data_IF_072624299902
#
_entry.id   IF_072624299902
#
_cell.length_a   1.000
_cell.length_b   1.000
_cell.length_c   1.000
_cell.angle_alpha   90.00
_cell.angle_beta   90.00
_cell.angle_gamma   90.00
#
_symmetry.space_group_name_H-M   'P 1'
#
loop_
_entity.id
_entity.type
_entity.pdbx_description
1 polymer ?
#
# COMPACT_ATOMS: atom_id res chain seq x y z
N UNK A 1 -12.10 6.20 4.19
CA UNK A 1 -11.21 5.69 4.77
C UNK A 1 -9.87 6.56 5.56
N UNK A 2 -9.24 7.61 4.77
CA UNK A 2 -8.32 8.37 4.60
C UNK A 2 -8.88 9.69 4.85
N UNK A 3 -8.74 10.47 5.82
CA UNK A 3 -9.13 12.06 6.15
C UNK A 3 -7.50 12.68 6.22
N UNK A 4 -7.30 13.92 5.51
CA UNK A 4 -6.23 14.82 5.91
C UNK A 4 -6.85 15.75 5.92
N UNK A 5 -6.69 16.68 6.92
CA UNK A 5 -7.07 18.10 7.42
C UNK A 5 -5.85 18.77 7.74
N UNK A 6 -5.61 19.78 6.80
CA UNK A 6 -4.24 20.64 6.79
C UNK A 6 -2.82 19.80 7.30
N UNK A 7 -2.88 18.82 6.34
CA UNK A 7 -1.58 17.81 7.02
C UNK A 7 -0.32 18.60 6.73
N UNK A 8 0.41 19.10 7.42
CA UNK A 8 2.27 18.92 7.17
C UNK A 8 2.83 18.33 7.85
N UNK A 9 3.90 17.13 7.08
CA UNK A 9 4.41 16.73 7.66
C UNK A 9 6.41 16.71 6.90
N UNK A 10 7.10 16.80 7.82
CA UNK A 10 8.75 17.34 7.18
C UNK A 10 9.40 15.88 8.09
N UNK A 11 10.77 15.78 6.97
CA UNK A 11 11.49 15.06 7.66
C UNK A 11 12.65 15.37 7.28
N UNK A 12 12.66 17.05 7.09
CA UNK A 12 13.68 17.58 6.94
C UNK A 12 13.40 19.20 6.62
N UNK A 13 14.36 20.39 7.03
CA UNK A 13 13.60 21.50 6.60
C UNK A 13 13.56 21.88 5.36
N UNK A 14 12.09 21.97 5.21
CA UNK A 14 11.41 22.38 3.64
C UNK A 14 11.54 21.28 2.87
N UNK A 15 11.87 19.60 3.31
CA UNK A 15 11.53 18.64 2.60
C UNK A 15 9.92 17.86 2.92
N UNK A 16 9.21 17.73 2.79
CA UNK A 16 7.78 16.90 3.13
C UNK A 16 6.27 17.52 2.28
N UNK A 17 5.59 17.29 3.16
CA UNK A 17 4.14 17.29 2.67
C UNK A 17 3.72 18.38 3.26
N UNK A 18 2.85 19.33 2.47
CA UNK A 18 2.52 20.88 3.09
C UNK A 18 0.98 21.14 3.08
N UNK A 19 0.49 21.39 3.96
CA UNK A 19 -1.03 21.92 4.18
C UNK A 19 -1.86 20.91 3.29
N UNK A 20 -1.77 19.80 3.40
CA UNK A 20 -3.11 18.99 2.40
C UNK A 20 -3.90 18.63 3.03
N UNK A 21 -5.27 18.47 2.54
CA UNK A 21 -6.77 18.49 2.84
C UNK A 21 -7.34 17.50 1.25
N UNK A 22 -7.24 16.25 1.75
CA UNK A 22 -8.02 15.56 0.95
C UNK A 22 -8.74 14.35 1.82
N UNK A 23 -9.58 13.68 0.89
CA UNK A 23 -10.28 12.30 1.69
C UNK A 23 -10.53 11.30 0.63
N UNK A 24 -10.14 9.89 0.89
CA UNK A 24 -10.41 8.95 0.21
C UNK A 24 -11.65 7.85 1.13
N UNK A 25 -12.72 7.85 0.17
CA UNK A 25 -13.98 6.96 0.69
C UNK A 25 -13.12 5.24 1.14
N UNK A 26 -14.23 4.42 1.63
CA UNK A 26 -13.81 3.14 1.93
C UNK A 26 -14.00 2.57 0.48
N UNK A 27 -13.37 1.36 0.25
CA UNK A 27 -13.49 0.93 -1.24
C UNK A 27 -13.02 1.65 -2.71
N UNK A 28 -12.52 2.86 -2.36
CA UNK A 28 -11.94 3.57 -3.41
C UNK A 28 -10.30 3.36 -4.01
N UNK A 29 -10.34 3.41 -4.87
CA UNK A 29 -9.28 3.02 -5.34
C UNK A 29 -8.74 4.36 -6.22
N UNK A 30 -7.68 5.33 -5.41
CA UNK A 30 -7.04 6.29 -5.92
C UNK A 30 -5.97 6.66 -6.14
N UNK A 31 -5.66 7.23 -7.02
CA UNK A 31 -4.01 7.06 -7.69
C UNK A 31 -3.28 8.93 -6.95
N UNK A 32 -2.48 8.29 -6.85
CA UNK A 32 -1.65 10.04 -5.81
C UNK A 32 -0.11 10.30 -6.80
N UNK A 33 -0.40 11.14 -7.55
CA UNK A 33 0.13 11.22 -9.22
C UNK A 33 1.07 12.88 -8.66
N UNK A 34 2.22 12.83 -9.42
CA UNK A 34 3.29 13.98 -9.57
C UNK A 34 4.74 13.33 -9.99
N UNK A 35 5.34 14.61 -10.13
CA UNK A 35 6.19 14.04 -10.45
C UNK A 35 7.45 13.56 -9.24
N UNK A 36 8.71 13.17 -9.77
CA UNK A 36 10.20 12.25 -8.29
C UNK A 36 10.15 13.69 -7.72
N UNK A 37 9.81 13.19 -6.24
CA UNK A 37 10.14 14.52 -5.37
C UNK A 37 8.82 15.33 -5.03
N UNK A 38 7.76 14.72 -5.63
CA UNK A 38 6.60 15.41 -5.52
C UNK A 38 5.94 15.29 -3.81
N UNK A 39 6.62 14.79 -3.33
CA UNK A 39 6.32 14.17 -2.14
C UNK A 39 5.31 12.99 -1.68
N UNK A 40 4.76 12.44 -2.73
CA UNK A 40 3.62 10.62 -3.32
C UNK A 40 4.26 9.67 -1.96
N UNK A 41 5.71 9.43 -1.89
CA UNK A 41 5.97 8.61 -0.57
C UNK A 41 5.84 9.21 0.62
N UNK A 42 6.33 10.30 0.65
CA UNK A 42 5.78 11.27 1.94
C UNK A 42 4.55 10.88 3.02
N UNK A 43 3.70 11.38 1.59
CA UNK A 43 1.86 10.68 2.01
C UNK A 43 2.21 9.59 2.76
N UNK A 44 2.81 8.65 1.54
CA UNK A 44 1.77 7.18 2.22
C UNK A 44 2.95 6.62 3.52
N UNK A 45 3.99 6.90 3.89
CA UNK A 45 4.77 7.40 4.75
C UNK A 45 4.29 7.84 6.21
N UNK A 46 3.59 8.75 5.52
CA UNK A 46 2.79 9.70 6.93
C UNK A 46 1.84 8.99 7.56
N UNK A 47 0.96 8.22 6.84
CA UNK A 47 -0.40 7.97 6.51
C UNK A 47 0.19 6.33 7.49
N UNK A 48 1.56 5.43 6.94
CA UNK A 48 2.03 4.78 7.91
C UNK A 48 3.07 4.93 8.78
N UNK A 49 2.52 5.62 9.38
CA UNK A 49 3.16 6.49 10.59
C UNK A 49 5.11 6.23 10.71
N UNK A 50 5.32 6.15 9.91
CA UNK A 50 6.72 6.38 9.77
C UNK A 50 7.40 7.94 9.70
N UNK A 51 6.66 8.81 9.16
CA UNK A 51 6.99 10.08 9.44
C UNK A 51 5.80 10.53 10.02
N UNK A 52 6.15 12.26 11.25
CA UNK A 52 5.64 12.36 11.89
C UNK A 52 4.66 13.40 11.48
N UNK A 53 3.40 13.66 11.33
CA UNK A 53 2.56 15.05 11.44
C UNK A 53 2.98 16.04 12.38
N UNK A 54 3.69 17.36 11.41
CA UNK A 54 4.23 18.44 12.52
C UNK A 54 2.78 19.52 12.81
N UNK A 55 1.76 19.74 11.80
CA UNK A 55 0.47 20.13 11.97
C UNK A 55 -0.55 19.60 11.08
N UNK A 56 -1.44 19.73 11.62
CA UNK A 56 -3.33 19.80 11.04
C UNK A 56 -3.29 17.94 11.54
N UNK A 57 -4.62 17.28 10.63
CA UNK A 57 -4.58 16.03 11.49
C UNK A 57 -4.89 15.00 10.24
N UNK A 58 -4.75 13.86 10.59
CA UNK A 58 -4.50 12.73 9.82
C UNK A 58 -5.68 11.71 10.47
N UNK A 59 -6.52 11.51 9.66
CA UNK A 59 -7.33 10.40 9.90
C UNK A 59 -7.50 8.66 9.45
N UNK A 60 -7.29 7.71 10.03
CA UNK A 60 -7.49 6.21 9.17
C UNK A 60 -8.80 5.87 10.23
N UNK A 61 -10.07 5.41 9.06
CA UNK A 61 -11.43 4.96 9.63
C UNK A 61 -11.52 5.51 11.11
N UNK A 62 -11.84 7.06 11.11
CA UNK A 62 -11.71 7.71 12.32
C UNK A 62 -10.79 7.74 13.55
N UNK A 63 -9.32 7.25 13.37
CA UNK A 63 -8.74 6.91 14.35
C UNK A 63 -7.67 7.95 14.12
N UNK A 64 -7.60 8.99 14.44
CA UNK A 64 -6.12 9.88 14.69
C UNK A 64 -5.13 9.03 14.58
N UNK A 65 -4.61 9.18 13.52
CA UNK A 65 -2.79 8.88 12.99
C UNK A 65 -1.79 9.30 13.85
N UNK A 66 -1.83 10.78 14.20
CA UNK A 66 -1.43 11.75 15.33
C UNK A 66 -0.99 11.36 16.78
N UNK A 67 -2.39 10.88 17.11
CA UNK A 67 -2.59 10.36 18.63
C UNK A 67 -1.85 9.18 18.82
N UNK A 68 -1.75 7.94 17.88
CA UNK A 68 -1.40 6.98 18.32
C UNK A 68 0.26 7.01 18.71
N UNK A 69 0.11 6.64 20.31
CA UNK A 69 1.12 6.30 20.83
C UNK A 69 2.16 5.20 20.26
N UNK A 70 3.56 5.62 20.45
CA UNK A 70 4.72 4.51 19.95
C UNK A 70 4.42 2.75 19.99
N UNK A 71 3.91 2.88 21.23
CA UNK A 71 3.94 1.35 21.42
C UNK A 71 2.73 0.69 21.15
N UNK A 72 1.67 1.40 20.19
CA UNK A 72 0.51 1.18 20.07
C UNK A 72 0.75 1.58 18.11
N UNK A 73 2.07 1.65 17.48
CA UNK A 73 2.08 1.50 16.16
C UNK A 73 2.02 0.53 15.77
N UNK A 74 2.67 -0.55 15.89
CA UNK A 74 2.63 -2.02 15.34
C UNK A 74 1.06 -2.25 15.23
N UNK A 75 0.40 -1.63 16.44
CA UNK A 75 -1.04 -2.49 16.03
C UNK A 75 -2.00 -1.88 15.16
N UNK A 76 -1.53 -0.52 14.74
CA UNK A 76 -2.41 0.52 14.27
C UNK A 76 -1.93 -0.06 12.69
N UNK A 77 -0.50 -0.56 12.50
CA UNK A 77 0.14 -0.73 10.76
C UNK A 77 -0.47 -2.44 10.78
N UNK A 78 -0.92 -3.00 11.84
CA UNK A 78 -1.76 -3.85 11.36
C UNK A 78 -2.86 -3.94 10.19
N UNK A 79 -3.59 -2.77 10.48
CA UNK A 79 -5.19 -1.81 9.49
C UNK A 79 -4.53 -1.77 8.02
N UNK A 80 -3.29 -1.51 7.98
CA UNK A 80 -2.76 -0.96 6.58
C UNK A 80 -1.79 -2.03 5.98
N UNK A 81 -2.15 -2.71 4.56
CA UNK A 81 -1.43 -3.21 3.73
C UNK A 81 -0.14 -2.43 2.99
N UNK A 82 0.50 -2.46 3.14
CA UNK A 82 2.20 -1.82 2.29
C UNK A 82 2.80 -2.94 0.80
N UNK A 83 2.56 -1.82 -0.06
CA UNK A 83 3.05 -2.73 -1.52
C UNK A 83 4.19 -2.06 -1.53
N UNK A 84 5.63 -2.25 -1.82
CA UNK A 84 6.17 -1.43 -2.67
C UNK A 84 7.27 -1.94 -3.45
N UNK A 85 7.64 -0.70 -4.46
CA UNK A 85 8.08 -1.04 -6.05
C UNK A 85 9.57 -1.86 -5.95
N UNK A 86 9.88 -2.20 -5.08
CA UNK A 86 11.27 -2.90 -4.75
C UNK A 86 10.67 -4.43 -4.09
N UNK A 87 9.49 -5.11 -3.85
CA UNK A 87 8.65 -6.12 -3.32
C UNK A 87 9.01 -6.34 -1.93
N UNK A 88 9.99 -5.93 -1.60
CA UNK A 88 10.43 -6.19 0.11
C UNK A 88 10.46 -7.50 0.73
N UNK A 89 9.93 -8.96 -0.37
CA UNK A 89 10.22 -10.04 -0.01
C UNK A 89 11.57 -10.48 1.07
N UNK A 90 11.16 -11.43 1.70
CA UNK A 90 12.78 -12.14 2.84
C UNK A 90 13.15 -12.93 1.77
N UNK A 91 14.42 -12.72 1.40
CA UNK A 91 15.03 -13.34 0.55
C UNK A 91 15.29 -15.43 0.97
N UNK A 92 15.42 -15.31 1.83
CA UNK A 92 15.46 -16.82 2.34
C UNK A 92 13.92 -17.59 2.82
N UNK A 93 13.00 -16.62 2.75
CA UNK A 93 11.80 -17.55 3.03
C UNK A 93 10.85 -17.64 1.61
N UNK A 94 10.35 -18.93 1.82
CA UNK A 94 9.01 -19.21 0.38
C UNK A 94 8.15 -18.34 0.20
N UNK A 95 7.84 -18.29 -0.81
CA UNK A 95 5.94 -17.20 -1.30
C UNK A 95 4.92 -17.85 -0.01
N UNK A 96 5.19 -18.85 0.37
CA UNK A 96 4.04 -19.38 1.84
C UNK A 96 4.39 -18.35 2.91
N UNK A 97 6.04 -18.37 3.20
CA UNK A 97 6.00 -18.08 4.50
C UNK A 97 5.77 -16.31 4.63
N UNK A 98 6.66 -15.65 3.60
CA UNK A 98 6.12 -14.16 3.13
C UNK A 98 4.84 -14.00 3.26
N UNK A 99 4.27 -14.62 2.51
CA UNK A 99 2.73 -14.46 2.72
C UNK A 99 2.06 -14.53 4.20
N UNK A 100 2.65 -15.33 4.88
CA UNK A 100 2.05 -16.01 6.04
C UNK A 100 2.56 -14.83 7.19
N UNK A 101 3.70 -14.35 7.13
CA UNK A 101 4.36 -13.11 8.30
C UNK A 101 3.43 -12.17 9.09
N UNK A 102 2.65 -11.64 8.05
CA UNK A 102 1.61 -10.40 8.66
C UNK A 102 1.22 -11.72 9.69
N UNK A 103 0.43 -12.44 9.57
CA UNK A 103 -0.38 -13.68 10.40
C UNK A 103 0.13 -14.10 11.31
N UNK A 104 1.62 -14.16 11.06
CA UNK A 104 2.47 -14.77 12.43
C UNK A 104 3.00 -13.73 13.56
N UNK A 105 2.81 -12.89 13.13
CA UNK A 105 3.08 -11.51 13.58
C UNK A 105 1.80 -11.09 14.44
N UNK A 106 0.69 -11.39 14.39
CA UNK A 106 -0.57 -11.11 14.71
C UNK A 106 -1.17 -12.41 15.84
N UNK A 107 -0.11 -13.19 15.65
CA UNK A 107 -0.58 -14.69 16.91
C UNK A 107 -1.38 -15.59 16.26
N UNK A 108 -1.67 -15.16 14.80
CA UNK A 108 -2.94 -16.29 13.88
C UNK A 108 -2.66 -18.27 14.10
N UNK A 109 -3.52 -18.42 14.24
CA UNK A 109 -3.16 -20.26 14.91
C UNK A 109 -2.76 -20.59 13.05
N UNK A 110 -1.95 -21.57 12.97
CA UNK A 110 -1.09 -22.23 11.81
C UNK A 110 -2.32 -22.96 11.19
N UNK A 111 -3.09 -23.14 11.32
CA UNK A 111 -4.28 -24.42 10.47
C UNK A 111 -4.92 -22.68 10.35
N UNK A 112 -5.23 -21.91 10.87
CA UNK A 112 -6.13 -20.71 10.22
C UNK A 112 -4.98 -19.80 9.12
N UNK A 113 -4.00 -19.68 9.29
CA UNK A 113 -3.15 -19.12 8.65
C UNK A 113 -2.46 -20.28 6.82
N UNK A 114 -2.68 -21.52 7.48
CA UNK A 114 -2.57 -22.11 6.42
C UNK A 114 -3.79 -22.12 5.51
N UNK A 115 -4.94 -21.97 5.92
CA UNK A 115 -6.05 -21.69 4.79
C UNK A 115 -5.96 -20.56 4.23
N UNK A 116 -6.00 -19.09 5.05
CA UNK A 116 -5.75 -17.70 4.74
C UNK A 116 -4.28 -17.34 3.48
N UNK A 117 -3.60 -18.46 3.78
CA UNK A 117 -2.49 -18.45 2.16
C UNK A 117 -2.60 -19.17 1.19
N UNK A 118 -3.47 -20.30 1.54
CA UNK A 118 -3.60 -20.73 -0.34
C UNK A 118 -4.91 -19.96 -0.45
N UNK A 119 -6.02 -19.66 -0.24
CA UNK A 119 -6.94 -19.06 -0.57
C UNK A 119 -6.57 -17.26 -1.39
N UNK A 120 -5.70 -16.75 -0.88
CA UNK A 120 -5.09 -15.71 -1.30
C UNK A 120 -3.98 -15.86 -2.53
N UNK A 121 -2.91 -17.01 -2.20
CA UNK A 121 -2.52 -17.57 -3.12
C UNK A 121 -2.87 -17.81 -4.20
N UNK A 122 -4.21 -18.19 -4.79
CA UNK A 122 -5.10 -18.51 -5.81
C UNK A 122 -5.69 -17.19 -6.15
N UNK A 123 -6.38 -15.91 -5.33
CA UNK A 123 -6.46 -15.06 -5.79
C UNK A 123 -5.72 -14.11 -6.76
N UNK A 124 -4.54 -14.45 -6.34
CA UNK A 124 -3.13 -13.42 -6.70
C UNK A 124 -2.22 -14.50 -8.20
N UNK A 125 -3.12 -15.57 -8.62
CA UNK A 125 -2.44 -16.29 -9.14
C UNK A 125 -0.88 -17.31 -8.75
N UNK A 126 -0.47 -17.63 -7.68
CA UNK A 126 0.34 -17.95 -7.54
C UNK A 126 0.17 -19.16 -6.78
N UNK A 127 -0.38 -20.53 -6.38
CA UNK A 127 -0.94 -21.35 -6.15
C UNK A 127 0.32 -21.87 -6.77
N UNK A 128 1.02 -22.48 -7.46
CA UNK A 128 1.37 -23.19 -8.35
C UNK A 128 3.20 -22.77 -8.02
N UNK A 129 3.27 -21.53 -7.56
CA UNK A 129 4.90 -20.92 -6.96
C UNK A 129 4.52 -21.03 -5.03
N UNK A 130 3.98 -21.25 -4.55
CA UNK A 130 4.10 -21.92 -2.61
C UNK A 130 5.25 -21.41 -2.08
N UNK A 131 5.97 -22.72 -2.59
CA UNK A 131 6.59 -23.57 -2.34
C UNK A 131 8.00 -22.74 -2.67
N UNK A 132 7.92 -21.77 -3.80
CA UNK A 132 9.63 -21.26 -4.23
C UNK A 132 10.15 -19.75 -3.39
N UNK A 133 11.18 -19.30 -3.68
CA UNK A 133 11.88 -18.75 -3.31
C UNK A 133 11.67 -17.69 -4.20
N UNK A 134 12.08 -16.33 -3.51
CA UNK A 134 12.13 -15.08 -3.92
C UNK A 134 12.81 -14.79 -5.68
N UNK A 135 13.96 -15.68 -5.21
CA UNK A 135 14.82 -15.82 -6.00
C UNK A 135 14.76 -16.70 -7.78
N UNK A 136 13.76 -17.47 -7.56
CA UNK A 136 13.16 -18.55 -8.27
C UNK A 136 11.61 -17.57 -8.95
N UNK A 137 11.25 -16.38 -9.14
CA UNK A 137 10.32 -15.49 -9.03
C UNK A 137 10.46 -14.38 -10.47
N UNK A 138 9.84 -14.34 -11.09
CA UNK A 138 9.75 -13.21 -12.38
C UNK A 138 9.42 -11.45 -11.52
N UNK A 139 9.61 -10.62 -11.82
CA UNK A 139 9.31 -9.06 -11.35
C UNK A 139 7.83 -9.54 -11.13
N UNK A 140 7.03 -9.36 -11.94
CA UNK A 140 5.13 -10.34 -11.61
C UNK A 140 5.17 -10.80 -10.44
N UNK A 141 5.42 -12.15 -10.29
CA UNK A 141 5.74 -13.10 -9.67
C UNK A 141 5.66 -12.63 -8.58
N UNK A 142 6.79 -11.87 -8.28
CA UNK A 142 7.41 -11.03 -6.39
C UNK A 142 6.27 -10.02 -6.44
N UNK A 143 6.04 -9.24 -7.21
CA UNK A 143 5.25 -8.37 -6.82
C UNK A 143 3.85 -8.98 -6.40
N UNK A 144 2.98 -9.52 -7.08
CA UNK A 144 1.64 -10.54 -6.53
C UNK A 144 2.09 -11.34 -5.16
N UNK A 145 3.41 -11.52 -4.49
CA UNK A 145 3.77 -12.34 -3.54
C UNK A 145 3.25 -10.56 -2.58
N UNK A 146 4.00 -9.51 -3.23
CA UNK A 146 3.96 -8.61 -2.20
C UNK A 146 2.20 -8.22 -1.64
N UNK A 147 1.83 -8.17 -2.80
CA UNK A 147 0.46 -7.51 -2.59
C UNK A 147 -0.46 -8.94 -2.02
N UNK A 148 -0.18 -10.32 -2.14
CA UNK A 148 -0.99 -11.34 -1.10
C UNK A 148 -0.39 -10.97 0.34
N UNK A 149 0.36 -10.76 0.61
CA UNK A 149 1.36 -10.12 2.02
C UNK A 149 0.89 -9.15 2.48
N UNK A 150 0.55 -8.06 1.59
CA UNK A 150 -0.43 -7.00 1.94
C UNK A 150 -1.97 -7.64 2.44
N UNK A 151 -2.34 -8.39 1.74
CA UNK A 151 -3.99 -8.22 1.58
C UNK A 151 -4.18 -9.70 2.35
N UNK A 152 -3.41 -10.71 3.07
CA UNK A 152 -4.01 -11.59 3.49
C UNK A 152 -4.39 -11.45 5.35
N UNK A 153 -4.32 -10.56 5.48
CA UNK A 153 -4.37 -9.56 7.08
C UNK A 153 -5.92 -8.86 6.57
N UNK A 154 -6.63 -8.67 5.79
CA UNK A 154 -7.48 -8.08 5.00
C UNK A 154 -7.36 -6.84 5.80
N UNK A 155 -6.53 -5.73 5.58
CA UNK A 155 -6.68 -4.51 5.44
C UNK A 155 -7.37 -3.48 5.42
N UNK A 156 -7.56 -2.40 6.17
CA UNK A 156 -8.56 -1.23 6.08
C UNK A 156 -8.34 -0.58 4.27
N UNK A 157 -6.82 -0.56 4.43
CA UNK A 157 -6.23 0.39 3.42
C UNK A 157 -4.85 -0.33 2.98
N UNK A 158 -4.80 0.22 1.37
CA UNK A 158 -3.39 -0.47 1.18
C UNK A 158 -2.59 0.16 0.27
N UNK A 159 -1.41 0.74 1.07
CA UNK A 159 -0.79 1.85 0.42
C UNK A 159 0.31 1.54 -0.55
N UNK A 160 0.13 1.69 -1.97
CA UNK A 160 1.42 1.30 -2.80
C UNK A 160 2.11 2.46 -3.57
N UNK A 161 3.31 2.35 -2.98
CA UNK A 161 4.29 2.78 -3.69
C UNK A 161 5.01 2.06 -4.85
N UNK A 162 4.71 3.01 -6.18
CA UNK A 162 5.35 2.42 -7.34
C UNK A 162 4.88 1.23 -7.50
N UNK A 163 4.45 0.57 -7.50
CA UNK A 163 4.05 -0.84 -7.68
C UNK A 163 4.06 -1.65 -8.65
N UNK A 164 4.34 -0.67 -10.08
CA UNK A 164 4.59 -1.03 -11.37
C UNK A 164 5.54 -0.44 -11.94
N UNK A 165 6.36 0.22 -11.07
CA UNK A 165 7.67 0.93 -11.55
C UNK A 165 9.07 0.01 -12.30
N UNK A 166 9.12 -1.06 -12.17
CA UNK A 166 9.66 -2.39 -12.33
C UNK A 166 9.21 -3.18 -13.49
N UNK A 167 7.86 -3.07 -13.51
CA UNK A 167 7.28 -3.86 -14.06
C UNK A 167 7.38 -4.08 -15.96
N UNK A 168 7.01 -4.35 -17.18
CA UNK A 168 6.32 -4.84 -18.49
C UNK A 168 4.91 -4.09 -17.96
N UNK A 169 4.40 -3.47 -19.27
CA UNK A 169 2.72 -3.05 -19.14
C UNK A 169 1.85 -3.87 -19.41
N UNK A 170 1.96 -4.63 -19.53
CA UNK A 170 1.13 -5.97 -19.84
C UNK A 170 0.46 -6.62 -17.97
N UNK A 171 1.91 -6.79 -17.61
CA UNK A 171 2.25 -7.15 -16.20
C UNK A 171 1.54 -6.24 -14.93
N UNK A 172 1.97 -5.02 -15.76
CA UNK A 172 1.55 -3.89 -14.44
C UNK A 172 0.03 -3.77 -14.63
N UNK A 173 -0.82 -3.78 -15.77
CA UNK A 173 -1.96 -3.65 -15.92
C UNK A 173 -2.99 -5.00 -14.80
N UNK A 174 -2.41 -6.57 -15.22
CA UNK A 174 -2.66 -7.34 -13.71
C UNK A 174 -2.04 -7.26 -12.62
N UNK A 175 -1.22 -6.16 -12.57
CA UNK A 175 -0.96 -5.94 -10.90
C UNK A 175 -2.39 -4.62 -10.82
N UNK A 176 -2.62 -3.95 -11.50
CA UNK A 176 -3.71 -2.90 -11.01
C UNK A 176 -5.15 -3.54 -11.21
N UNK A 177 -5.14 -4.76 -11.84
CA UNK A 177 -6.63 -5.73 -11.59
C UNK A 177 -6.35 -6.04 -10.26
N UNK A 178 -5.62 -6.65 -10.15
CA UNK A 178 -5.44 -7.20 -8.47
C UNK A 178 -5.91 -6.02 -7.29
N UNK A 179 -5.24 -4.63 -7.65
CA UNK A 179 -5.22 -3.55 -6.24
C UNK A 179 -7.12 -3.29 -6.55
N UNK A 180 -7.76 -3.42 -7.68
CA UNK A 180 -9.08 -3.04 -8.43
C UNK A 180 -10.24 -4.06 -7.72
N UNK A 181 -10.03 -5.24 -7.64
CA UNK A 181 -10.67 -6.37 -7.23
C UNK A 181 -10.16 -6.54 -5.44
N UNK A 182 -9.19 -6.20 -5.03
CA UNK A 182 -9.23 -5.50 -2.98
C UNK A 182 -10.16 -4.71 -3.27
N UNK A 183 -10.64 -3.57 -3.79
CA UNK A 183 -11.63 -2.33 -3.33
C UNK A 183 -12.84 -3.26 -3.63
N UNK A 184 -13.11 -4.11 -4.20
CA UNK A 184 -15.08 -4.66 -4.72
C UNK A 184 -14.93 -5.15 -3.23
N UNK A 185 -13.44 -5.35 -2.47
CA UNK A 185 -13.38 -6.83 -1.27
C UNK A 185 -14.15 -5.17 -0.21
N UNK A 186 -14.40 -3.94 -0.23
CA UNK A 186 -14.07 -3.38 0.68
C UNK A 186 -12.84 -2.48 1.43
N UNK A 187 -11.76 -3.06 1.11
CA UNK A 187 -10.36 -2.24 1.14
C UNK A 187 -9.76 -1.07 0.09
N UNK A 188 -9.55 -0.17 1.21
CA UNK A 188 -9.12 1.35 0.38
C UNK A 188 -7.36 1.57 -0.50
N UNK A 189 -7.33 1.59 -1.87
CA UNK A 189 -6.14 1.60 -2.11
C UNK A 189 -6.08 3.31 -2.72
N UNK A 190 -4.70 3.54 -1.96
CA UNK A 190 -3.85 4.57 -2.37
C UNK A 190 -2.41 4.40 -2.86
N UNK A 191 -2.29 4.61 -4.81
CA UNK A 191 -1.18 4.04 -5.02
C UNK A 191 -0.40 5.14 -5.56
N UNK A 192 1.21 5.44 -5.04
CA UNK A 192 1.15 6.14 -6.05
C UNK A 192 1.99 5.91 -7.27
N UNK A 193 1.96 6.63 -8.54
CA UNK A 193 2.49 6.39 -9.60
C UNK A 193 2.49 7.62 -10.13
N UNK A 194 3.66 8.09 -11.60
CA UNK A 194 4.04 8.60 -11.84
C UNK A 194 3.70 8.29 -13.30
N UNK A 195 2.93 7.36 -13.71
CA UNK A 195 3.22 6.82 -15.26
C UNK A 195 1.54 7.07 -15.34
N UNK A 196 1.43 8.11 -15.88
CA UNK A 196 -0.32 8.47 -16.15
C UNK A 196 -0.46 7.53 -17.60
N UNK A 197 -0.22 7.70 -18.53
CA UNK A 197 -0.85 6.64 -19.94
C UNK A 197 -1.20 5.06 -18.86
N UNK A 198 -0.57 4.76 -18.06
CA UNK A 198 -1.13 3.35 -17.35
C UNK A 198 -1.96 3.71 -16.84
N UNK A 199 -2.37 4.65 -15.99
CA UNK A 199 -3.69 5.12 -15.09
C UNK A 199 -5.10 5.55 -15.92
N UNK A 200 -4.47 5.98 -17.01
CA UNK A 200 -5.49 7.11 -17.49
C UNK A 200 -6.88 5.82 -17.90
N UNK A 201 -6.63 5.13 -18.91
CA UNK A 201 -7.96 3.54 -19.11
C UNK A 201 -8.51 3.41 -17.85
N UNK A 202 -7.99 3.82 -17.13
CA UNK A 202 -8.96 2.85 -15.54
C UNK A 202 -9.71 3.97 -15.25
N UNK A 203 -10.15 5.23 -15.86
CA UNK A 203 -10.67 6.42 -15.50
C UNK A 203 -11.28 6.66 -14.01
N UNK A 204 -10.26 6.53 -13.12
CA UNK A 204 -10.20 6.16 -11.38
C UNK A 204 -10.22 7.55 -10.66
N UNK A 205 -10.54 8.38 -10.15
CA UNK A 205 -9.78 9.32 -8.85
C UNK A 205 -8.17 9.15 -9.03
N UNK A 206 -7.45 11.12 -8.98
CA UNK A 206 -6.21 10.47 -8.60
C UNK A 206 -6.24 12.05 -7.92
N UNK A 207 -5.16 12.50 -6.97
CA UNK A 207 -4.89 13.28 -6.52
C UNK A 207 -3.27 13.72 -7.05
N UNK A 208 -3.05 15.28 -7.66
CA UNK A 208 -2.12 15.34 -7.88
C UNK A 208 -0.92 16.06 -6.55
N UNK A 209 -0.20 16.29 -6.86
CA UNK A 209 1.24 16.21 -5.29
C UNK A 209 2.41 17.51 -6.75
N UNK A 210 2.95 18.21 -6.31
CA UNK A 210 3.79 19.42 -6.82
C UNK A 210 4.14 19.79 -5.70
N UNK A 211 5.90 19.07 -5.17
CA UNK A 211 6.56 19.91 -4.51
C UNK A 211 5.66 20.21 -2.68
N UNK A 212 5.56 19.07 -2.23
CA UNK A 212 4.72 18.72 -1.21
C UNK A 212 3.17 19.05 -1.09
N UNK A 213 2.37 20.03 -2.06
CA UNK A 213 1.46 20.62 -1.83
C UNK A 213 0.21 19.81 -3.07
N UNK A 214 -1.04 19.84 -2.81
CA UNK A 214 -1.86 19.59 -3.26
C UNK A 214 -2.07 20.79 -4.80
N UNK A 215 -2.02 20.05 -5.79
CA UNK A 215 -2.23 20.64 -6.99
C UNK A 215 -4.15 20.47 -8.00
N UNK A 216 -4.48 19.03 -7.71
CA UNK A 216 -5.62 18.43 -8.44
C UNK A 216 -5.93 17.58 -7.01
N UNK A 217 -7.40 17.37 -6.92
CA UNK A 217 -8.18 16.29 -6.12
C UNK A 217 -9.24 15.87 -6.84
#
# INVERSE_FOLDING_TARGET
VIKFENVTATYREKVGIFNLTFHIPKGELVFLMGPTGAGKSTVLKTIYRDILISSGNLYINGEDVGKVRRRHVPHFRRKIGMVFQDYRLIPDRTVYENIALPLHIQGIPKKIIKVKVHEISEKVDLKNRINYYPSQLSGGEKQRVSIARALVKEPLVILADEPTGNLDPNVSDEILDLLEIATASGTSVLMSTHNFPLIKPRKKRFIELNEGRLVIE
#
